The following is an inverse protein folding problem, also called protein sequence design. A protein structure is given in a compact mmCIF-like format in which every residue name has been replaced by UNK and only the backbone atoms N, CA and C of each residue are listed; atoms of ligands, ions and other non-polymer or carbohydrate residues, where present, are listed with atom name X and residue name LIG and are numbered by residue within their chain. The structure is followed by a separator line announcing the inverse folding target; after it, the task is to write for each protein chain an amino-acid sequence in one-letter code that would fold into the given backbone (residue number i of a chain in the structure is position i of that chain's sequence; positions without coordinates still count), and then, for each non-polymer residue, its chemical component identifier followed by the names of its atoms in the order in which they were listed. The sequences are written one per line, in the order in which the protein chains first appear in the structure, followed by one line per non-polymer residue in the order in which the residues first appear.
data_IF_246303680009
#
_entry.id   IF_246303680009
#
_cell.length_a   1.000
_cell.length_b   1.000
_cell.length_c   1.000
_cell.angle_alpha   90.00
_cell.angle_beta   90.00
_cell.angle_gamma   90.00
#
_symmetry.space_group_name_H-M   'P 1'
#
loop_
_entity.id
_entity.type
_entity.pdbx_description
1 polymer ?
#
# COMPACT_ATOMS: atom_id res chain seq x y z
N UNK A 1 -10.30 -14.57 3.68
CA UNK A 1 -10.13 -12.34 2.91
C UNK A 1 -10.05 -12.60 1.46
N UNK A 2 -10.89 -11.27 1.16
CA UNK A 2 -10.83 -11.49 -0.03
C UNK A 2 -9.89 -9.49 -0.20
N UNK A 3 -9.20 -9.35 -1.30
CA UNK A 3 -8.60 -8.09 -1.46
C UNK A 3 -9.08 -8.06 -3.17
N UNK A 4 -10.26 -7.23 -3.45
CA UNK A 4 -10.41 -7.00 -5.12
C UNK A 4 -10.35 -5.70 -4.98
N UNK A 5 -9.65 -5.08 -6.48
CA UNK A 5 -9.60 -3.89 -6.94
C UNK A 5 -10.62 -3.50 -8.49
N UNK A 6 -10.36 -2.17 -8.40
CA UNK A 6 -11.59 -2.15 -9.65
C UNK A 6 -12.78 -2.15 -9.26
N UNK A 7 -12.93 -1.61 -7.91
CA UNK A 7 -13.93 -2.05 -7.57
C UNK A 7 -15.13 -0.58 -7.86
N UNK A 8 -15.92 -0.25 -8.65
CA UNK A 8 -16.98 0.50 -9.06
C UNK A 8 -17.65 0.70 -8.17
N UNK A 9 -17.78 2.03 -7.51
CA UNK A 9 -18.47 2.75 -6.00
C UNK A 9 -20.50 2.54 -5.87
N UNK A 10 -20.72 2.40 -7.25
CA UNK A 10 -22.07 2.65 -7.35
C UNK A 10 -22.47 0.56 -7.26
N UNK A 11 -22.08 0.12 -8.46
CA UNK A 11 -21.82 -1.67 -7.88
C UNK A 11 -21.62 -2.13 -6.49
N UNK A 12 -20.58 -1.41 -5.76
CA UNK A 12 -20.20 -1.42 -4.68
C UNK A 12 -21.87 -1.63 -3.24
N UNK A 13 -21.81 -0.49 -3.73
CA UNK A 13 -22.92 0.12 -2.66
C UNK A 13 -24.44 -0.83 -3.15
N UNK A 14 -24.58 -1.04 -4.45
CA UNK A 14 -26.11 -1.61 -4.66
C UNK A 14 -26.06 -3.08 -4.63
N UNK A 15 -24.82 -3.60 -4.97
CA UNK A 15 -24.65 -4.97 -5.52
C UNK A 15 -23.68 -6.18 -4.58
N UNK A 16 -22.71 -5.71 -4.61
CA UNK A 16 -21.29 -6.23 -4.11
C UNK A 16 -21.31 -6.40 -2.90
N UNK A 17 -21.59 -5.08 -1.87
CA UNK A 17 -21.44 -4.99 -0.54
C UNK A 17 -22.74 -5.87 0.09
N UNK A 18 -24.17 -5.45 -0.54
CA UNK A 18 -25.45 -6.50 -0.21
C UNK A 18 -25.50 -7.56 -0.23
N UNK A 19 -24.72 -8.86 -1.55
CA UNK A 19 -24.70 -9.98 -1.65
C UNK A 19 -23.58 -10.29 -0.52
N UNK A 20 -22.11 -9.73 -0.50
CA UNK A 20 -21.48 -10.53 0.41
C UNK A 20 -21.75 -10.25 2.00
N UNK A 21 -22.42 -9.58 2.54
CA UNK A 21 -23.02 -9.19 3.75
C UNK A 21 -24.20 -10.47 4.15
N UNK A 22 -24.84 -10.79 3.20
CA UNK A 22 -25.58 -11.97 3.06
C UNK A 22 -24.77 -13.29 2.97
N UNK A 23 -23.90 -13.66 2.71
CA UNK A 23 -22.68 -14.81 2.95
C UNK A 23 -22.18 -14.50 3.72
N UNK A 24 -22.40 -13.38 4.92
CA UNK A 24 -21.48 -13.36 6.49
C UNK A 24 -20.02 -13.31 6.06
N UNK A 25 -19.78 -12.20 5.06
CA UNK A 25 -18.87 -11.41 4.96
C UNK A 25 -18.90 -9.75 5.69
N UNK A 26 -18.31 -9.52 6.46
CA UNK A 26 -17.79 -7.64 6.36
C UNK A 26 -16.91 -7.10 5.40
N UNK A 27 -17.09 -6.23 4.87
CA UNK A 27 -16.47 -5.20 3.81
C UNK A 27 -16.29 -3.90 3.78
N UNK A 28 -14.91 -3.74 4.01
CA UNK A 28 -14.69 -2.31 4.17
C UNK A 28 -13.94 -1.98 2.94
N UNK A 29 -14.20 -0.56 2.25
CA UNK A 29 -13.80 -0.24 0.80
C UNK A 29 -13.57 1.20 0.96
N UNK A 30 -12.09 1.35 0.16
CA UNK A 30 -11.34 2.70 0.07
C UNK A 30 -12.22 2.97 -1.53
N UNK A 31 -12.19 4.12 -2.08
CA UNK A 31 -12.56 4.56 -3.42
C UNK A 31 -11.35 5.55 -3.91
N UNK A 32 -10.38 5.62 -5.23
CA UNK A 32 -9.60 6.24 -5.55
C UNK A 32 -10.48 8.20 -5.32
N UNK A 33 -9.70 8.33 -4.94
CA UNK A 33 -9.50 10.20 -4.79
C UNK A 33 -9.83 11.02 -6.38
N UNK A 34 -10.15 11.84 -6.32
CA UNK A 34 -10.87 12.61 -7.42
C UNK A 34 -11.90 12.28 -8.01
N UNK A 35 -12.21 12.21 -9.47
CA UNK A 35 -13.51 11.79 -10.57
C UNK A 35 -13.32 10.36 -10.76
N UNK A 36 -12.20 9.92 -10.38
CA UNK A 36 -12.30 7.84 -10.66
C UNK A 36 -13.92 7.34 -9.79
N UNK A 37 -14.16 6.01 -10.35
CA UNK A 37 -15.66 5.95 -10.23
C UNK A 37 -14.99 4.26 -9.65
N UNK A 38 -14.15 3.84 -9.08
CA UNK A 38 -13.50 2.26 -8.68
C UNK A 38 -12.20 2.87 -7.17
N UNK A 39 -12.02 1.89 -6.83
CA UNK A 39 -11.44 1.22 -5.60
C UNK A 39 -11.19 -0.21 -5.39
N UNK A 40 -10.49 0.36 -4.14
CA UNK A 40 -9.80 -1.43 -3.37
C UNK A 40 -11.31 -1.64 -2.15
N UNK A 41 -11.59 -2.98 -2.04
CA UNK A 41 -12.00 -3.44 -0.67
C UNK A 41 -11.02 -4.58 -0.54
N UNK A 42 -11.37 -4.67 1.14
CA UNK A 42 -11.38 -6.04 1.44
C UNK A 42 -12.16 -6.58 2.33
N UNK A 43 -12.44 -7.64 2.21
CA UNK A 43 -13.51 -8.20 3.14
C UNK A 43 -13.13 -9.77 3.88
N UNK A 44 -13.80 -10.08 4.55
CA UNK A 44 -13.80 -11.05 5.69
C UNK A 44 -14.58 -11.74 5.99
N UNK A 45 -14.47 -12.76 6.23
CA UNK A 45 -15.79 -13.63 7.28
C UNK A 45 -15.69 -13.25 8.78
N UNK A 46 -17.16 -12.79 8.87
CA UNK A 46 -17.25 -12.34 10.48
C UNK A 46 -17.00 -13.23 11.37
N UNK A 47 -17.45 -14.47 11.44
CA UNK A 47 -17.69 -15.73 11.79
C UNK A 47 -16.01 -15.94 12.32
N UNK A 48 -14.93 -15.59 11.42
CA UNK A 48 -13.31 -15.83 11.48
C UNK A 48 -12.41 -14.74 12.22
N UNK A 49 -13.01 -13.45 11.68
CA UNK A 49 -12.35 -12.52 11.88
C UNK A 49 -12.88 -11.17 12.22
N UNK A 50 -12.80 -10.55 13.51
CA UNK A 50 -13.36 -8.86 13.84
C UNK A 50 -12.40 -8.12 12.89
N UNK A 51 -12.84 -6.92 13.07
CA UNK A 51 -11.77 -5.39 12.42
C UNK A 51 -11.73 -4.54 13.84
N UNK A 52 -10.31 -5.00 13.49
CA UNK A 52 -9.30 -4.12 14.83
C UNK A 52 -9.57 -2.35 14.28
N UNK A 53 -8.94 -2.24 13.53
CA UNK A 53 -8.96 -0.63 12.39
C UNK A 53 -8.97 -1.09 10.86
N UNK A 54 -9.51 0.01 10.37
CA UNK A 54 -9.47 0.22 8.94
C UNK A 54 -9.03 1.40 8.38
N UNK A 55 -7.73 1.46 7.77
CA UNK A 55 -7.27 2.68 7.43
C UNK A 55 -6.81 2.93 6.36
N UNK A 56 -7.69 3.57 5.18
CA UNK A 56 -7.48 4.07 3.98
C UNK A 56 -6.27 5.04 3.40
N UNK A 57 -5.62 4.48 2.58
CA UNK A 57 -4.42 5.35 2.21
C UNK A 57 -4.49 5.72 0.88
N UNK A 58 -4.73 7.29 0.94
CA UNK A 58 -4.43 8.23 -0.45
C UNK A 58 -3.10 8.39 -0.62
N UNK A 59 -3.07 8.04 -1.69
CA UNK A 59 -1.08 8.39 -2.47
C UNK A 59 -0.98 9.93 -3.26
N UNK A 60 -2.14 10.30 -3.41
CA UNK A 60 -2.17 12.10 -3.85
C UNK A 60 -1.42 12.76 -2.77
N UNK A 61 -0.59 13.52 -2.68
CA UNK A 61 -0.27 14.82 -2.06
C UNK A 61 -0.48 15.97 -2.77
N UNK A 62 -1.88 16.99 -2.42
CA UNK A 62 -1.96 18.16 -3.12
C UNK A 62 -0.54 18.91 -3.08
N UNK A 63 0.22 19.32 -3.96
CA UNK A 63 1.26 20.47 -4.29
C UNK A 63 2.37 19.65 -4.87
N UNK A 64 2.35 18.75 -4.61
CA UNK A 64 3.45 17.37 -4.91
C UNK A 64 3.86 16.80 -6.13
N UNK A 65 4.94 17.10 -7.15
CA UNK A 65 4.77 16.65 -8.80
C UNK A 65 5.30 15.81 -8.84
N UNK A 66 5.65 14.42 -7.76
CA UNK A 66 5.51 13.28 -7.73
C UNK A 66 4.10 12.06 -7.59
N UNK A 67 3.71 12.69 -6.45
CA UNK A 67 2.44 11.97 -6.42
C UNK A 67 1.09 13.06 -6.20
N UNK A 68 0.90 12.82 -7.36
CA UNK A 68 -0.46 13.70 -8.60
C UNK A 68 -1.48 12.64 -8.99
N UNK A 69 -1.67 11.68 -8.23
CA UNK A 69 -2.68 10.44 -9.11
C UNK A 69 -3.19 10.14 -8.03
N UNK A 70 -4.52 9.81 -8.36
CA UNK A 70 -5.62 9.51 -7.73
C UNK A 70 -5.55 7.66 -7.11
N UNK A 71 -4.63 7.29 -6.87
CA UNK A 71 -4.35 5.43 -6.96
C UNK A 71 -4.49 5.84 -5.11
N UNK A 72 -4.99 4.69 -4.24
CA UNK A 72 -5.17 4.71 -3.26
C UNK A 72 -4.48 2.90 -2.65
N UNK A 73 -4.70 2.69 -1.50
CA UNK A 73 -4.59 1.31 -1.07
C UNK A 73 -5.55 1.79 0.34
N UNK A 74 -5.64 0.27 1.37
CA UNK A 74 -6.79 -0.17 2.05
C UNK A 74 -5.80 -0.89 3.44
N UNK A 75 -5.39 -0.74 4.26
CA UNK A 75 -5.04 -1.69 5.11
C UNK A 75 -6.04 -1.65 6.62
N UNK A 76 -6.37 -2.74 6.98
CA UNK A 76 -6.89 -3.31 7.84
C UNK A 76 -5.99 -4.27 9.12
N UNK A 77 -6.32 -3.93 10.17
CA UNK A 77 -6.05 -5.12 11.07
C UNK A 77 -7.13 -5.31 11.61
N UNK A 78 -6.87 -7.35 11.50
CA UNK A 78 -8.25 -7.96 11.36
C UNK A 78 -7.68 -9.05 12.98
N UNK A 79 -8.66 -9.06 13.48
CA UNK A 79 -7.94 -10.27 14.86
C UNK A 79 -8.95 -11.61 14.66
N UNK A 80 -8.30 -12.79 14.91
CA UNK A 80 -9.03 -14.31 14.55
C UNK A 80 -9.92 -14.29 15.73
N UNK A 81 -11.22 -14.52 15.47
CA UNK A 81 -12.22 -14.61 16.38
C UNK A 81 -12.39 -15.86 17.43
N UNK A 82 -11.43 -17.03 17.10
CA UNK A 82 -11.13 -18.17 18.03
C UNK A 82 -9.67 -18.21 19.18
N UNK A 83 -10.16 -16.84 19.83
CA UNK A 83 -9.51 -16.49 20.66
C UNK A 83 -9.58 -17.40 22.07
N UNK A 84 -9.83 -18.54 21.92
CA UNK A 84 -9.19 -19.80 22.94
C UNK A 84 -7.69 -19.77 23.10
N UNK A 85 -6.69 -19.35 22.57
CA UNK A 85 -5.45 -19.50 23.02
C UNK A 85 -5.06 -18.76 23.69
N UNK A 86 -4.10 -19.43 24.84
CA UNK A 86 -4.00 -18.85 26.18
C UNK A 86 -2.65 -17.85 25.53
N UNK A 87 -2.16 -17.95 24.75
CA UNK A 87 -1.26 -17.04 23.86
C UNK A 87 -2.07 -15.51 23.36
N UNK A 88 -3.21 -15.54 23.62
CA UNK A 88 -3.67 -13.90 23.11
C UNK A 88 -3.38 -14.31 21.28
N UNK A 89 -4.59 -14.12 20.76
CA UNK A 89 -4.49 -14.76 18.64
C UNK A 89 -3.51 -12.83 18.69
N UNK A 90 -3.02 -13.12 17.70
CA UNK A 90 -2.34 -12.00 17.30
C UNK A 90 -2.91 -11.59 16.19
N UNK A 91 -3.37 -10.32 16.05
CA UNK A 91 -3.91 -9.82 14.90
C UNK A 91 -3.01 -9.46 13.35
N UNK A 92 -3.65 -9.85 12.61
CA UNK A 92 -3.21 -10.12 10.90
C UNK A 92 -3.48 -8.11 10.26
N UNK A 93 -1.96 -8.12 9.52
CA UNK A 93 -2.51 -6.65 8.73
C UNK A 93 -2.83 -7.29 7.79
N UNK A 94 -3.52 -7.06 6.93
CA UNK A 94 -4.40 -7.11 5.23
C UNK A 94 -4.18 -5.72 4.81
N UNK A 95 -2.95 -5.67 3.55
CA UNK A 95 -3.07 -4.45 3.07
C UNK A 95 -4.15 -5.20 1.58
N UNK A 96 -4.38 -4.13 0.59
CA UNK A 96 -4.82 -4.24 -0.50
C UNK A 96 -4.42 -2.78 -1.16
N UNK A 97 -3.98 -2.85 -2.61
CA UNK A 97 -3.75 -1.67 -3.48
C UNK A 97 -4.07 -2.15 -4.93
N UNK A 98 -4.31 -0.95 -5.94
CA UNK A 98 -3.81 -0.57 -6.85
C UNK A 98 -2.98 0.65 -7.49
N UNK A 99 -1.50 -0.13 -7.39
CA UNK A 99 -0.70 0.78 -8.32
C UNK A 99 -0.97 1.56 -9.63
N UNK A 100 -0.59 2.27 -9.61
CA UNK A 100 -0.29 3.36 -11.11
C UNK A 100 0.11 2.34 -12.05
N UNK A 101 -0.90 2.59 -13.42
CA UNK A 101 -0.75 1.86 -14.21
C UNK A 101 0.83 2.13 -14.78
N UNK A 102 0.78 3.31 -15.31
CA UNK A 102 1.73 4.13 -16.06
C UNK A 102 3.06 3.53 -16.29
N UNK A 103 3.30 2.75 -17.59
CA UNK A 103 4.54 2.04 -17.01
C UNK A 103 6.26 2.65 -17.21
N UNK A 104 5.58 4.27 -17.27
CA UNK A 104 7.13 4.80 -17.11
C UNK A 104 7.02 6.04 -16.14
N UNK A 105 6.06 5.67 -15.24
CA UNK A 105 6.09 6.35 -14.13
C UNK A 105 6.56 5.35 -12.89
N UNK A 106 7.63 4.56 -12.62
CA UNK A 106 7.81 3.97 -11.63
C UNK A 106 8.82 4.73 -10.58
N UNK A 107 9.06 6.03 -10.64
CA UNK A 107 9.20 7.06 -9.27
C UNK A 107 7.88 6.42 -8.75
N UNK A 108 6.72 6.90 -9.50
CA UNK A 108 5.61 7.03 -8.30
C UNK A 108 5.32 5.77 -7.97
N UNK A 109 5.29 4.39 -8.98
CA UNK A 109 5.11 3.57 -8.49
C UNK A 109 5.43 3.26 -7.00
N UNK A 110 6.87 3.39 -6.64
CA UNK A 110 8.00 3.06 -5.78
C UNK A 110 7.57 4.08 -4.80
N UNK A 111 6.94 5.06 -4.74
CA UNK A 111 6.30 6.04 -3.56
C UNK A 111 5.19 5.66 -3.01
N UNK A 112 4.32 5.54 -4.59
CA UNK A 112 2.75 4.36 -3.77
C UNK A 112 2.91 3.78 -2.54
N UNK A 113 3.90 2.37 -3.42
CA UNK A 113 4.41 1.30 -2.64
C UNK A 113 5.05 1.85 -1.19
N UNK A 114 6.20 2.74 -1.03
CA UNK A 114 6.77 3.24 0.00
C UNK A 114 5.69 3.88 1.01
N UNK A 115 4.53 4.59 0.39
CA UNK A 115 3.41 4.89 1.47
C UNK A 115 2.89 3.80 2.35
N UNK A 116 2.45 2.85 1.00
CA UNK A 116 1.37 1.74 1.93
C UNK A 116 2.19 0.71 2.75
N UNK A 117 3.97 0.74 2.57
CA UNK A 117 4.82 -0.24 3.17
C UNK A 117 4.66 0.53 4.44
N UNK A 118 4.94 2.21 4.63
CA UNK A 118 4.58 2.86 5.81
C UNK A 118 3.92 2.71 6.75
N UNK A 119 2.42 2.55 6.27
CA UNK A 119 1.00 2.12 6.88
C UNK A 119 1.44 0.90 7.85
N UNK A 120 1.43 -0.37 6.79
CA UNK A 120 2.40 -1.42 6.94
C UNK A 120 2.76 -1.85 8.18
N UNK A 121 3.56 -0.77 8.21
CA UNK A 121 4.85 -1.12 9.08
C UNK A 121 4.43 -0.66 10.68
N UNK A 122 3.47 0.66 10.50
CA UNK A 122 2.62 1.29 11.37
C UNK A 122 1.79 0.32 11.57
N UNK A 123 0.74 -0.32 11.55
CA UNK A 123 -0.05 -0.74 11.76
C UNK A 123 0.36 -2.44 12.34
N UNK A 124 1.10 -2.78 11.84
CA UNK A 124 1.63 -4.37 11.96
C UNK A 124 2.39 -4.45 13.39
N UNK A 125 3.29 -3.01 14.14
CA UNK A 125 4.03 -3.29 14.61
C UNK A 125 3.23 -4.17 16.23
N UNK A 126 4.28 -4.98 16.72
CA UNK A 126 3.48 -5.23 18.08
C UNK A 126 4.43 -4.43 19.41
N UNK A 127 3.80 -5.33 20.08
CA UNK A 127 4.73 -4.74 21.84
C UNK A 127 5.98 -5.15 21.30
N UNK A 128 6.85 -4.80 21.76
CA UNK A 128 8.41 -4.78 21.70
C UNK A 128 9.22 -4.68 20.73
N UNK A 129 8.52 -4.17 19.16
CA UNK A 129 8.66 -3.82 18.31
C UNK A 129 8.95 -4.69 17.19
N UNK A 130 8.53 -5.86 17.43
CA UNK A 130 8.75 -7.42 16.18
C UNK A 130 7.51 -6.93 15.10
N UNK A 131 7.16 -7.29 14.19
CA UNK A 131 6.20 -7.28 13.21
C UNK A 131 5.45 -8.25 13.03
N UNK A 132 3.82 -8.13 13.42
CA UNK A 132 3.14 -9.03 13.30
C UNK A 132 2.52 -9.57 11.82
N UNK A 133 1.91 -10.93 11.73
CA UNK A 133 1.73 -11.23 10.39
C UNK A 133 0.96 -10.02 9.27
N UNK A 134 1.35 -9.99 8.04
CA UNK A 134 0.92 -9.28 7.66
C UNK A 134 0.86 -10.36 5.83
N UNK A 135 -1.07 -9.92 5.57
CA UNK A 135 -1.21 -9.91 4.15
C UNK A 135 -1.14 -9.09 3.22
N UNK A 136 -0.55 -9.26 1.88
CA UNK A 136 -0.37 -7.87 1.06
C UNK A 136 -0.91 -8.22 -0.50
N UNK A 137 -1.66 -7.70 -1.06
CA UNK A 137 -2.67 -8.40 -1.75
C UNK A 137 -2.57 -6.72 -2.62
N UNK A 138 -2.72 -6.78 -3.80
CA UNK A 138 -3.08 -5.91 -4.98
C UNK A 138 -2.80 -6.10 -6.54
N UNK A 139 -3.31 -5.11 -7.19
CA UNK A 139 -2.43 -5.07 -8.66
C UNK A 139 -1.15 -4.31 -8.47
N UNK A 140 -0.48 -4.34 -8.43
CA UNK A 140 0.68 -3.86 -8.30
C UNK A 140 1.04 -3.12 -9.82
N UNK A 141 0.99 -3.30 -10.71
CA UNK A 141 1.30 -3.05 -12.22
C UNK A 141 2.40 -3.40 -12.60
N UNK A 142 2.71 -4.68 -12.53
CA UNK A 142 4.76 -4.55 -12.11
C UNK A 142 4.73 -6.32 -13.07
N UNK A 143 5.26 -6.44 -13.44
CA UNK A 143 5.60 -7.78 -14.03
C UNK A 143 6.42 -8.42 -12.54
N UNK A 144 6.00 -10.42 -12.53
CA UNK A 144 7.52 -11.01 -11.72
C UNK A 144 8.91 -10.92 -12.43
N UNK A 145 9.75 -10.55 -11.77
CA UNK A 145 11.43 -10.63 -11.76
C UNK A 145 11.55 -8.84 -11.94
N UNK A 146 10.36 -7.90 -11.94
CA UNK A 146 11.40 -7.00 -11.84
C UNK A 146 11.66 -5.96 -10.96
N UNK A 147 11.86 -5.27 -11.17
CA UNK A 147 12.90 -4.48 -9.56
C UNK A 147 11.88 -3.90 -8.53
N UNK A 148 10.79 -3.75 -9.40
CA UNK A 148 9.76 -3.60 -7.92
C UNK A 148 9.58 -4.57 -7.24
N UNK A 149 9.15 -5.82 -8.15
CA UNK A 149 9.05 -6.75 -7.39
C UNK A 149 10.07 -7.51 -6.96
N UNK A 150 11.24 -7.49 -7.31
CA UNK A 150 12.48 -7.75 -6.56
C UNK A 150 12.69 -7.27 -5.06
N UNK A 151 12.32 -5.47 -4.58
CA UNK A 151 12.16 -4.94 -3.96
C UNK A 151 10.91 -5.36 -2.74
N UNK A 152 9.87 -5.80 -3.17
CA UNK A 152 8.95 -6.63 -2.18
C UNK A 152 9.46 -7.59 -2.02
N UNK A 153 10.59 -8.94 -2.60
CA UNK A 153 10.50 -10.31 -2.46
C UNK A 153 11.68 -10.58 -1.28
N UNK A 154 12.59 -8.82 -1.29
CA UNK A 154 14.08 -8.92 -0.95
C UNK A 154 14.42 -8.28 0.32
N UNK A 155 13.18 -7.29 0.10
CA UNK A 155 13.01 -6.20 1.64
C UNK A 155 14.33 -5.18 0.92
N UNK A 156 14.63 -4.84 -0.46
CA UNK A 156 15.65 -3.89 -0.45
C UNK A 156 15.93 -3.73 -1.91
N UNK A 157 16.10 -2.76 -2.42
CA UNK A 157 16.70 -2.25 -4.09
C UNK A 157 17.49 -1.14 -4.25
N UNK A 158 18.70 -1.39 -4.69
CA UNK A 158 19.81 -0.51 -5.57
C UNK A 158 19.10 -0.40 -6.55
N UNK A 159 18.67 1.32 -6.26
CA UNK A 159 18.11 2.08 -7.95
C UNK A 159 18.67 2.73 -8.58
N UNK A 160 20.53 3.18 -8.02
CA UNK A 160 21.07 3.72 -8.56
C UNK A 160 21.15 3.50 -10.13
N UNK A 161 21.37 4.51 -10.99
CA UNK A 161 21.27 4.49 -12.54
C UNK A 161 20.25 3.52 -13.00
N UNK A 162 18.99 3.30 -12.10
CA UNK A 162 17.91 2.67 -12.69
C UNK A 162 16.93 3.92 -13.44
N UNK A 163 16.31 3.31 -15.16
CA UNK A 163 15.12 3.77 -15.14
C UNK A 163 14.06 3.82 -14.60
N UNK A 164 13.26 4.71 -14.77
CA UNK A 164 12.08 5.09 -14.37
C UNK A 164 11.06 4.13 -14.90
N UNK A 165 10.76 3.53 -16.33
CA UNK A 165 9.90 2.28 -17.17
C UNK A 165 10.74 1.03 -16.93
N UNK A 166 12.14 0.99 -16.60
CA UNK A 166 12.10 0.02 -16.06
C UNK A 166 11.73 -0.79 -14.57
N UNK A 167 11.40 -0.05 -13.77
CA UNK A 167 10.79 0.05 -12.13
C UNK A 167 9.70 -1.49 -12.43
N UNK A 168 8.62 -1.25 -13.47
CA UNK A 168 7.56 -2.48 -13.04
C UNK A 168 7.40 -3.34 -14.14
N UNK A 169 8.75 -3.35 -14.87
CA UNK A 169 9.03 -4.18 -16.28
C UNK A 169 7.81 -4.78 -17.00
N UNK A 170 6.82 -3.19 -17.26
CA UNK A 170 6.09 -3.60 -18.18
C UNK A 170 6.36 -2.97 -19.72
N UNK A 171 7.35 -2.20 -19.71
CA UNK A 171 7.88 -2.53 -21.15
C UNK A 171 8.81 -2.92 -21.30
N UNK A 172 9.05 -3.63 -22.37
CA UNK A 172 10.28 -4.66 -23.12
C UNK A 172 11.58 -3.56 -23.69
N UNK A 173 11.66 -2.47 -23.86
CA UNK A 173 12.11 -1.13 -24.21
C UNK A 173 12.16 0.10 -23.69
N UNK A 174 12.41 0.63 -22.66
CA UNK A 174 12.26 1.84 -22.29
C UNK A 174 13.29 2.80 -22.91
N UNK A 175 12.91 3.35 -24.25
CA UNK A 175 14.24 4.58 -24.93
C UNK A 175 13.69 5.78 -24.37
N UNK A 176 14.25 6.42 -24.17
CA UNK A 176 14.97 7.91 -24.13
C UNK A 176 14.54 8.10 -22.45
N UNK A 177 14.40 6.86 -21.66
CA UNK A 177 13.90 7.39 -20.22
C UNK A 177 14.66 8.17 -19.10
N UNK A 178 14.10 8.87 -18.29
CA UNK A 178 14.99 9.67 -17.32
C UNK A 178 15.57 8.26 -16.22
N UNK A 179 16.33 8.88 -15.80
CA UNK A 179 16.62 8.12 -14.00
C UNK A 179 15.67 7.97 -13.22
N UNK A 180 16.08 7.47 -12.26
CA UNK A 180 14.91 7.51 -10.74
C UNK A 180 16.21 8.72 -10.23
N UNK A 181 15.39 9.74 -9.64
CA UNK A 181 16.56 11.03 -8.86
C UNK A 181 16.33 9.92 -7.49
N UNK A 182 17.55 10.61 -6.72
CA UNK A 182 18.13 10.17 -5.24
C UNK A 182 18.09 11.68 -4.46
N UNK A 183 16.92 11.60 -3.11
CA UNK A 183 16.17 10.21 -3.16
C UNK A 183 14.74 10.29 -4.46
N UNK A 184 13.90 9.06 -4.19
CA UNK A 184 13.08 9.33 -5.18
C UNK A 184 11.78 10.20 -4.86
N UNK A 185 11.75 10.32 -3.01
CA UNK A 185 10.76 11.41 -2.89
C UNK A 185 11.48 12.29 -2.29
N UNK A 186 10.73 13.41 -1.89
CA UNK A 186 10.68 15.07 -1.17
C UNK A 186 11.05 13.95 0.53
N UNK A 187 12.22 14.60 1.11
CA UNK A 187 11.59 14.50 2.50
C UNK A 187 10.70 14.66 3.28
N UNK A 188 9.84 15.64 2.80
CA UNK A 188 8.32 16.52 3.32
C UNK A 188 7.47 15.27 3.05
N UNK A 189 8.08 14.00 2.50
CA UNK A 189 6.91 12.87 2.89
C UNK A 189 6.58 12.51 4.14
N UNK A 190 7.66 12.42 5.13
CA UNK A 190 7.71 12.04 5.98
C UNK A 190 7.84 10.68 5.85
N UNK A 191 8.61 10.14 5.13
CA UNK A 191 8.88 8.28 4.60
C UNK A 191 10.19 8.56 4.63
N UNK A 192 11.17 7.62 5.33
CA UNK A 192 12.52 7.07 5.04
C UNK A 192 12.94 6.41 4.17
N UNK A 193 13.95 5.91 4.03
CA UNK A 193 14.45 4.93 3.01
C UNK A 193 14.51 3.69 3.11
N UNK A 194 13.63 3.44 4.54
CA UNK A 194 13.00 1.99 4.80
C UNK A 194 11.85 1.40 4.88
N UNK A 195 10.77 2.68 3.97
CA UNK A 195 9.64 2.99 3.88
C UNK A 195 8.91 2.76 5.15
N UNK A 196 9.09 3.37 6.69
CA UNK A 196 8.78 3.87 7.87
C UNK A 196 8.27 5.45 7.69
N UNK A 197 7.51 5.83 8.42
CA UNK A 197 7.33 6.99 8.82
C UNK A 197 7.91 7.53 9.42
N UNK A 198 8.87 8.86 9.38
CA UNK A 198 9.76 9.41 10.71
C UNK A 198 9.02 9.92 11.68
N UNK A 199 10.13 9.67 12.93
CA UNK A 199 9.33 10.18 14.01
C UNK A 199 9.81 11.74 13.95
N UNK A 200 8.52 12.38 14.82
CA UNK A 200 9.02 14.06 15.10
C UNK A 200 10.29 14.10 15.82
N UNK A 201 11.22 13.11 16.24
CA UNK A 201 12.63 13.38 16.53
C UNK A 201 13.58 13.51 15.53
N UNK A 202 13.42 12.50 14.53
CA UNK A 202 14.76 12.83 13.39
C UNK A 202 13.96 13.93 12.38
N UNK A 203 13.18 14.36 12.10
CA UNK A 203 12.85 15.45 11.70
C UNK A 203 13.61 16.63 12.25
N UNK A 204 13.82 16.72 14.01
CA UNK A 204 14.69 18.20 14.08
C UNK A 204 16.18 17.64 14.07
N UNK A 205 16.63 16.72 13.81
CA UNK A 205 18.21 16.35 13.67
C UNK A 205 18.62 16.40 12.08
N UNK A 206 17.64 16.61 11.12
CA UNK A 206 17.86 16.75 9.70
C UNK A 206 17.89 18.14 9.21
N UNK A 207 16.99 19.03 10.01
CA UNK A 207 16.29 20.61 10.29
C UNK A 207 17.63 21.38 10.57
N UNK A 208 18.68 20.67 12.07
CA UNK A 208 19.70 21.40 12.89
C UNK A 208 21.16 21.20 11.91
N UNK A 209 21.25 19.68 11.16
CA UNK A 209 22.17 19.60 9.77
C UNK A 209 22.40 20.28 8.43
N UNK A 210 21.20 20.92 7.90
CA UNK A 210 20.61 21.73 6.77
C UNK A 210 21.09 22.77 6.67
#
# INVERSE_FOLDING_TARGET
ILCLQEVQEDHYENQIKPALLTLGYQCEYKKRTGSKPDGCAIVFKSSRLSLLSSNPVEFLRPGDALLDRDNVGLVLLLQPSDAASPLGASSICVANTHLLYNPRRGDVKLAQLAILLAEISRLSRLPGGSTGPVVLCGDFNSTPLSPLYSFLTTGCLNYSGLKMGSVSGQESSPRGQRLLPCPIWSPSLGIDHRCQYRSEEEEKEEEEEA
#
